data_IF_541330731565
#
_entry.id   IF_541330731565
#
_cell.length_a   1.000
_cell.length_b   1.000
_cell.length_c   1.000
_cell.angle_alpha   90.00
_cell.angle_beta   90.00
_cell.angle_gamma   90.00
#
_symmetry.space_group_name_H-M   'P 1'
#
loop_
_entity.id
_entity.type
_entity.pdbx_description
1 polymer ?
#
# COMPACT_ATOMS: atom_id res chain seq x y z
N UNK A 1 64.35 -73.32 3.36
CA UNK A 1 62.94 -73.53 3.47
C UNK A 1 62.88 -72.35 4.42
N UNK A 2 62.16 -70.93 3.84
CA UNK A 2 61.45 -69.56 3.99
C UNK A 2 59.95 -69.46 4.45
N UNK A 3 60.12 -68.91 5.66
CA UNK A 3 58.78 -69.01 5.59
C UNK A 3 57.81 -67.98 5.95
N UNK A 4 56.73 -67.69 5.42
CA UNK A 4 56.66 -66.12 5.10
C UNK A 4 54.98 -65.78 6.21
N UNK A 5 55.32 -64.57 6.78
CA UNK A 5 54.47 -64.21 7.84
C UNK A 5 53.45 -63.63 7.12
N UNK A 6 52.21 -63.88 6.91
CA UNK A 6 51.13 -63.18 6.31
C UNK A 6 50.84 -62.14 7.23
N UNK A 7 50.91 -60.64 7.64
CA UNK A 7 50.29 -60.24 8.19
C UNK A 7 48.78 -59.70 7.79
N UNK A 8 48.00 -60.04 8.46
CA UNK A 8 46.47 -58.96 8.28
C UNK A 8 46.36 -58.44 9.13
N UNK A 9 46.08 -57.20 8.48
CA UNK A 9 45.92 -55.71 8.57
C UNK A 9 44.43 -55.37 8.50
N UNK A 10 43.80 -55.35 9.71
CA UNK A 10 41.93 -55.37 10.01
C UNK A 10 41.78 -53.64 10.04
N UNK A 11 41.43 -53.24 9.72
CA UNK A 11 41.21 -51.54 8.89
C UNK A 11 39.88 -51.86 9.52
N UNK A 12 39.50 -50.96 10.96
CA UNK A 12 38.77 -50.63 11.42
C UNK A 12 37.92 -49.59 10.24
N UNK A 13 37.03 -49.16 9.83
CA UNK A 13 36.19 -48.59 9.29
C UNK A 13 34.99 -47.37 10.56
N UNK A 14 35.78 -46.98 11.56
CA UNK A 14 34.86 -46.11 12.33
C UNK A 14 34.01 -45.09 10.91
N UNK A 15 32.75 -45.88 10.82
CA UNK A 15 31.62 -44.73 10.36
C UNK A 15 31.43 -43.41 10.86
N UNK A 16 31.78 -42.92 11.02
CA UNK A 16 31.11 -41.43 11.92
C UNK A 16 29.73 -40.72 10.91
N UNK A 17 28.99 -41.04 11.31
CA UNK A 17 27.55 -41.23 11.14
C UNK A 17 27.76 -39.13 11.29
N UNK A 18 28.12 -38.17 10.52
CA UNK A 18 27.48 -37.13 10.50
C UNK A 18 25.86 -37.16 10.47
N UNK A 19 25.03 -36.93 11.64
CA UNK A 19 23.74 -37.14 12.08
C UNK A 19 24.07 -35.12 11.87
N UNK A 20 23.53 -34.78 10.31
CA UNK A 20 23.44 -33.59 10.19
C UNK A 20 22.04 -33.13 10.69
N UNK A 21 22.39 -32.56 11.91
CA UNK A 21 21.46 -31.80 12.77
C UNK A 21 21.02 -30.88 11.77
N UNK A 22 20.28 -30.91 10.47
CA UNK A 22 19.25 -29.68 9.57
C UNK A 22 18.29 -29.23 10.75
N UNK A 23 18.45 -28.80 12.05
CA UNK A 23 17.51 -27.98 12.36
C UNK A 23 17.44 -27.11 11.72
N UNK A 24 16.69 -26.93 10.01
CA UNK A 24 16.16 -26.02 9.87
C UNK A 24 15.02 -26.19 10.29
N UNK A 25 14.67 -25.60 11.30
CA UNK A 25 13.24 -25.26 12.08
C UNK A 25 12.51 -24.61 11.07
N UNK A 26 11.60 -25.82 10.21
CA UNK A 26 10.73 -25.47 9.23
C UNK A 26 9.87 -23.52 10.54
N UNK A 27 10.27 -22.76 9.75
CA UNK A 27 9.53 -21.46 10.10
C UNK A 27 8.25 -21.92 10.17
N UNK A 28 7.08 -22.00 10.91
CA UNK A 28 6.13 -22.19 10.72
C UNK A 28 5.27 -21.18 10.27
N UNK A 29 4.46 -21.10 9.00
CA UNK A 29 4.54 -19.81 7.90
C UNK A 29 2.83 -19.84 8.28
N UNK A 30 2.55 -18.45 7.69
CA UNK A 30 0.73 -18.23 8.18
C UNK A 30 0.15 -17.52 6.58
N UNK A 31 -0.48 -17.85 5.78
CA UNK A 31 -1.26 -16.85 4.94
C UNK A 31 -1.56 -15.66 5.80
N UNK A 32 -1.11 -14.57 5.06
CA UNK A 32 -1.80 -13.05 5.37
C UNK A 32 -2.66 -12.52 4.65
N UNK A 33 -3.56 -11.90 4.86
CA UNK A 33 -4.51 -11.30 3.70
C UNK A 33 -4.37 -9.64 4.45
N UNK A 34 -4.49 -8.32 3.59
CA UNK A 34 -4.79 -7.54 4.08
C UNK A 34 -6.11 -7.04 3.59
N UNK A 35 -7.02 -6.61 4.43
CA UNK A 35 -8.46 -6.07 3.73
C UNK A 35 -8.80 -4.71 4.29
N UNK A 36 -8.44 -3.89 3.04
CA UNK A 36 -9.37 -2.47 3.07
C UNK A 36 -10.43 -2.08 3.49
N UNK A 37 -10.52 -1.59 4.48
CA UNK A 37 -12.11 -0.66 4.38
C UNK A 37 -12.20 0.77 4.31
N UNK A 38 -13.39 1.57 4.23
CA UNK A 38 -13.31 2.87 4.20
C UNK A 38 -14.75 3.38 4.96
N UNK A 39 -14.47 4.67 5.51
CA UNK A 39 -15.03 5.35 6.40
C UNK A 39 -15.26 6.97 6.06
N UNK A 40 -16.46 7.80 6.03
CA UNK A 40 -16.08 8.84 6.54
C UNK A 40 -16.29 9.17 8.12
N UNK A 41 -15.34 10.21 8.67
CA UNK A 41 -15.28 9.87 10.14
C UNK A 41 -16.12 8.97 10.35
N UNK A 42 -15.95 7.96 10.62
CA UNK A 42 -16.08 6.78 11.39
C UNK A 42 -17.31 6.05 10.64
N UNK A 43 -18.13 6.69 9.51
CA UNK A 43 -19.11 6.35 9.33
C UNK A 43 -18.89 4.91 7.92
N UNK A 44 -19.06 3.89 7.88
CA UNK A 44 -19.08 3.24 6.85
C UNK A 44 -18.98 3.90 5.57
N UNK A 45 -18.52 3.62 4.41
CA UNK A 45 -18.50 3.75 3.40
C UNK A 45 -18.13 2.69 2.17
N UNK A 46 -19.46 2.59 0.94
CA UNK A 46 -19.20 1.47 0.64
C UNK A 46 -19.49 1.53 -1.12
N UNK A 47 -19.33 1.01 -2.01
CA UNK A 47 -19.66 1.51 -3.45
C UNK A 47 -21.25 2.21 -3.45
N UNK A 48 -21.79 1.40 -2.84
CA UNK A 48 -23.60 1.52 -2.57
C UNK A 48 -23.74 3.00 -2.28
N UNK A 49 -22.80 3.80 -2.01
CA UNK A 49 -23.09 5.05 -1.19
C UNK A 49 -22.53 6.25 -1.45
N UNK A 50 -22.09 5.59 -3.46
CA UNK A 50 -21.45 7.05 -4.40
C UNK A 50 -22.74 7.70 -4.86
N UNK A 51 -22.57 8.26 -5.72
CA UNK A 51 -23.12 9.21 -6.49
C UNK A 51 -24.20 9.99 -6.00
N UNK A 52 -23.91 10.29 -4.51
CA UNK A 52 -25.05 11.06 -3.97
C UNK A 52 -24.10 11.90 -2.99
N UNK A 53 -24.61 13.53 -2.97
CA UNK A 53 -23.80 14.49 -2.60
C UNK A 53 -24.94 14.36 -1.23
N UNK A 54 -23.96 13.70 0.14
CA UNK A 54 -24.16 13.44 1.55
C UNK A 54 -22.77 13.77 1.98
N UNK A 55 -21.58 13.63 2.11
CA UNK A 55 -20.31 14.22 2.99
C UNK A 55 -20.11 15.46 3.07
N UNK A 56 -19.47 15.86 3.95
CA UNK A 56 -19.40 16.99 4.35
C UNK A 56 -17.88 17.26 4.66
N UNK A 57 -17.13 18.26 3.80
CA UNK A 57 -15.57 18.09 4.24
C UNK A 57 -15.32 18.84 5.31
N UNK A 58 -14.44 19.13 5.59
CA UNK A 58 -13.81 19.92 6.85
C UNK A 58 -14.29 21.58 6.39
N UNK A 59 -13.99 22.06 5.35
CA UNK A 59 -14.26 23.73 4.73
C UNK A 59 -15.69 23.84 4.51
N UNK A 60 -16.59 22.76 4.87
CA UNK A 60 -18.08 22.68 4.66
C UNK A 60 -18.55 23.16 3.27
N UNK A 61 -18.18 21.94 2.39
CA UNK A 61 -18.73 21.51 0.90
C UNK A 61 -19.08 20.29 0.87
N UNK A 62 -20.43 20.60 0.66
CA UNK A 62 -21.16 18.98 0.71
C UNK A 62 -20.85 18.40 -0.53
N UNK A 63 -20.90 17.11 -0.50
CA UNK A 63 -19.50 16.17 -1.54
C UNK A 63 -20.48 14.83 -1.81
N UNK A 64 -20.30 14.33 -2.80
CA UNK A 64 -20.36 13.09 -3.37
C UNK A 64 -18.97 12.49 -3.72
N UNK A 65 -18.72 10.88 -3.79
CA UNK A 65 -17.48 10.24 -4.11
C UNK A 65 -18.22 9.36 -5.58
N UNK A 66 -17.90 9.39 -6.43
CA UNK A 66 -18.04 9.17 -7.81
C UNK A 66 -17.51 8.09 -8.28
N UNK A 67 -16.08 8.49 -7.64
CA UNK A 67 -14.95 7.32 -8.48
C UNK A 67 -13.88 7.10 -6.88
N UNK A 68 -13.20 5.99 -6.47
CA UNK A 68 -12.72 6.01 -5.24
C UNK A 68 -11.34 4.77 -5.80
N UNK A 69 -10.32 5.16 -6.13
CA UNK A 69 -9.43 3.82 -6.40
C UNK A 69 -8.19 4.56 -6.02
N UNK A 70 -7.05 3.64 -5.64
CA UNK A 70 -5.79 3.61 -4.47
C UNK A 70 -4.31 2.54 -4.92
N UNK A 71 -3.26 3.12 -5.08
CA UNK A 71 -2.67 1.96 -5.24
C UNK A 71 -2.14 1.93 -3.88
N UNK A 72 -1.48 0.53 -3.58
CA UNK A 72 -0.90 0.49 -2.64
C UNK A 72 0.84 -0.56 -2.74
N UNK A 73 2.00 -0.44 -2.85
CA UNK A 73 3.21 -1.40 -2.72
C UNK A 73 3.56 -1.53 -1.39
N UNK A 74 5.01 -1.86 -1.88
CA UNK A 74 5.85 -2.57 -1.09
C UNK A 74 5.50 -2.94 0.56
N UNK A 75 5.04 -4.34 0.44
CA UNK A 75 4.48 -4.52 1.80
C UNK A 75 5.38 -5.36 2.91
N UNK A 76 6.02 -4.61 3.86
CA UNK A 76 7.20 -4.90 4.67
C UNK A 76 6.70 -5.44 6.21
N UNK A 77 7.56 -6.28 6.34
CA UNK A 77 7.01 -6.67 7.98
C UNK A 77 8.27 -6.99 8.66
N UNK A 78 8.77 -6.14 9.49
CA UNK A 78 10.27 -5.93 10.27
C UNK A 78 10.23 -6.41 11.52
N UNK A 79 10.71 -7.63 11.87
CA UNK A 79 10.76 -8.13 13.08
C UNK A 79 11.18 -7.32 14.71
N UNK A 80 11.06 -8.31 15.46
CA UNK A 80 11.91 -7.10 16.53
C UNK A 80 13.10 -7.41 16.82
N UNK A 81 13.70 -8.08 15.72
CA UNK A 81 15.41 -7.78 15.27
C UNK A 81 15.74 -6.89 14.51
N UNK A 82 15.03 -6.48 13.62
CA UNK A 82 14.86 -5.56 12.60
C UNK A 82 15.09 -6.24 11.31
N UNK A 83 14.92 -7.40 10.93
CA UNK A 83 14.78 -7.93 10.11
C UNK A 83 13.70 -7.50 9.03
N UNK A 84 14.16 -7.48 7.94
CA UNK A 84 12.63 -7.30 7.18
C UNK A 84 12.35 -7.92 5.69
N UNK A 85 11.55 -8.27 6.48
CA UNK A 85 10.98 -8.99 4.83
C UNK A 85 10.02 -8.24 4.21
N UNK A 86 10.49 -8.02 2.61
CA UNK A 86 9.91 -7.07 1.44
C UNK A 86 9.20 -7.65 0.83
N UNK A 87 7.93 -7.54 0.83
CA UNK A 87 6.98 -8.29 -0.43
C UNK A 87 7.31 -7.34 -1.34
N UNK A 88 7.79 -7.56 -2.38
CA UNK A 88 7.47 -6.62 -3.87
C UNK A 88 6.18 -6.95 -4.63
N UNK A 89 5.73 -6.41 -4.04
CA UNK A 89 3.80 -6.67 -4.81
C UNK A 89 3.37 -4.96 -4.85
N UNK A 90 2.37 -5.17 -5.48
CA UNK A 90 1.47 -4.11 -5.23
C UNK A 90 -0.23 -4.42 -5.41
N UNK A 91 -0.96 -3.48 -5.40
CA UNK A 91 -2.96 -3.80 -5.55
C UNK A 91 -3.12 -2.38 -5.60
N UNK A 92 -4.03 -2.35 -7.20
CA UNK A 92 -4.66 -1.54 -6.49
C UNK A 92 -6.29 -1.68 -6.17
N UNK A 93 -5.94 -1.19 -5.42
CA UNK A 93 -7.60 -1.14 -4.28
C UNK A 93 -8.79 0.13 -5.21
N UNK A 94 -10.05 -1.02 -5.62
CA UNK A 94 -10.71 -0.12 -6.11
C UNK A 94 -12.09 -0.40 -5.29
N UNK A 95 -12.74 0.46 -4.67
CA UNK A 95 -13.98 0.70 -4.07
C UNK A 95 -14.99 0.98 -5.09
N UNK A 96 -14.56 1.53 -6.39
CA UNK A 96 -15.86 2.00 -7.27
C UNK A 96 -16.37 0.67 -7.95
N UNK A 97 -15.51 -0.20 -7.71
CA UNK A 97 -16.01 -1.45 -8.53
C UNK A 97 -15.91 -2.57 -7.28
N UNK A 98 -16.09 -2.40 -6.34
CA UNK A 98 -15.61 -3.18 -5.26
C UNK A 98 -14.61 -4.31 -5.22
N UNK A 99 -13.40 -3.73 -6.23
CA UNK A 99 -12.69 -5.07 -6.58
C UNK A 99 -11.43 -4.75 -5.45
N UNK A 100 -10.58 -5.91 -5.09
CA UNK A 100 -8.80 -5.88 -4.86
C UNK A 100 -9.15 -5.07 -3.30
N UNK A 101 -10.38 -4.93 -2.94
CA UNK A 101 -10.77 -4.77 -1.40
C UNK A 101 -9.62 -5.58 -0.42
N UNK A 102 -9.35 -6.72 -0.73
CA UNK A 102 -8.79 -8.12 -0.08
C UNK A 102 -7.62 -8.32 -1.10
N UNK A 103 -6.50 -7.96 -0.23
CA UNK A 103 -4.99 -8.72 -1.22
C UNK A 103 -4.42 -9.95 0.12
N UNK A 104 -4.46 -11.04 -0.75
CA UNK A 104 -4.15 -12.61 -0.14
C UNK A 104 -2.30 -12.04 -0.52
N UNK A 105 -1.56 -12.28 0.18
CA UNK A 105 0.39 -11.60 0.30
C UNK A 105 0.78 -12.73 -0.81
N UNK A 106 0.30 -13.91 -0.67
CA UNK A 106 0.59 -15.17 -1.53
C UNK A 106 1.54 -15.74 -1.21
N UNK A 107 2.54 -15.07 -0.51
CA UNK A 107 3.81 -15.24 0.14
C UNK A 107 3.36 -16.03 1.59
N UNK A 108 4.15 -17.19 2.06
CA UNK A 108 3.95 -17.51 3.72
C UNK A 108 4.47 -16.71 4.17
N UNK A 109 4.18 -15.81 5.32
CA UNK A 109 4.42 -15.37 6.45
C UNK A 109 5.00 -16.36 7.64
N UNK A 110 6.66 -15.60 8.20
CA UNK A 110 6.70 -16.45 9.05
C UNK A 110 5.98 -16.70 10.36
N UNK A 111 5.55 -16.86 11.12
CA UNK A 111 4.75 -16.69 12.23
C UNK A 111 5.77 -16.39 13.74
N UNK A 112 5.75 -15.01 13.70
CA UNK A 112 6.09 -14.37 14.88
C UNK A 112 6.13 -12.98 15.30
N UNK A 113 6.52 -12.37 16.21
CA UNK A 113 5.92 -10.95 16.49
C UNK A 113 7.29 -9.99 15.43
N UNK A 114 5.74 -9.11 14.95
CA UNK A 114 6.54 -8.42 14.12
C UNK A 114 6.93 -7.02 14.90
N UNK A 115 7.57 -6.05 15.19
CA UNK A 115 7.52 -4.71 15.25
C UNK A 115 7.21 -3.91 14.58
N UNK A 116 6.81 -4.02 13.15
CA UNK A 116 5.73 -3.12 12.48
C UNK A 116 5.41 -3.93 11.07
N UNK A 117 4.68 -3.51 10.69
CA UNK A 117 3.77 -3.94 9.50
C UNK A 117 3.83 -2.65 8.65
N UNK A 118 3.64 -2.49 7.22
CA UNK A 118 3.84 -0.89 6.83
C UNK A 118 3.87 -1.60 5.34
N UNK A 119 3.39 -0.71 4.75
CA UNK A 119 3.29 -0.41 3.06
C UNK A 119 3.19 0.94 2.59
N UNK A 120 3.89 0.79 1.19
CA UNK A 120 3.56 2.24 0.72
C UNK A 120 2.27 2.43 -0.17
N UNK A 121 2.15 3.51 -0.22
CA UNK A 121 0.41 4.51 -0.40
C UNK A 121 1.63 5.60 -2.07
N UNK A 122 0.74 4.76 -2.57
CA UNK A 122 1.53 4.80 -4.32
C UNK A 122 2.51 3.57 -4.53
N UNK A 123 3.36 4.32 -5.69
CA UNK A 123 4.64 3.59 -5.54
C UNK A 123 6.11 4.67 -5.49
N UNK A 124 6.80 4.12 -4.94
CA UNK A 124 8.19 4.55 -4.52
C UNK A 124 8.41 5.30 -6.33
N UNK A 125 9.95 5.95 -6.39
CA UNK A 125 10.48 6.52 -8.14
C UNK A 125 10.51 5.41 -8.54
N UNK A 126 11.60 3.95 -8.08
CA UNK A 126 12.30 3.31 -8.72
C UNK A 126 10.62 2.08 -9.16
N UNK A 127 9.53 1.72 -8.68
CA UNK A 127 8.44 1.08 -9.42
C UNK A 127 7.81 1.89 -10.15
N UNK A 128 7.88 3.51 -9.52
CA UNK A 128 6.78 4.50 -10.70
C UNK A 128 7.37 4.51 -11.92
N UNK A 129 9.15 4.31 -12.37
CA UNK A 129 9.38 3.95 -13.45
C UNK A 129 9.01 3.07 -14.39
N UNK A 130 8.48 1.48 -13.73
CA UNK A 130 8.38 0.48 -14.31
C UNK A 130 7.23 0.39 -15.07
N UNK A 131 6.56 -0.66 -15.81
CA UNK A 131 5.54 -0.69 -16.94
C UNK A 131 4.76 -1.94 -16.43
N UNK A 132 3.64 -1.53 -15.77
CA UNK A 132 2.61 -2.20 -15.05
C UNK A 132 1.33 -2.62 -16.89
N UNK A 133 1.19 -3.79 -16.91
CA UNK A 133 0.16 -3.79 -18.17
C UNK A 133 -1.26 -3.56 -17.50
N UNK A 134 -1.33 -4.55 -16.43
CA UNK A 134 -3.17 -4.44 -15.63
C UNK A 134 -3.12 -2.29 -15.53
N UNK A 135 -2.23 -1.95 -14.63
CA UNK A 135 -2.54 -0.45 -14.27
C UNK A 135 -2.46 0.24 -15.90
N UNK A 136 -1.79 -0.33 -16.86
CA UNK A 136 -1.90 0.55 -18.26
C UNK A 136 -3.64 0.44 -18.65
N UNK A 137 -3.96 -1.09 -18.57
CA UNK A 137 -5.85 -1.36 -18.64
C UNK A 137 -6.50 -0.93 -18.31
N UNK A 138 -6.16 -0.10 -16.87
CA UNK A 138 -6.94 0.42 -15.65
C UNK A 138 -7.23 1.73 -16.11
N UNK A 139 -6.41 2.44 -17.01
CA UNK A 139 -6.28 4.12 -16.91
C UNK A 139 -6.11 4.54 -15.79
N UNK A 140 -4.45 3.82 -15.29
CA UNK A 140 -3.87 4.11 -14.01
C UNK A 140 -2.76 5.20 -14.45
N UNK A 141 -2.02 5.28 -15.81
CA UNK A 141 -1.22 6.03 -16.13
C UNK A 141 -1.15 7.77 -15.92
N UNK A 142 -0.31 8.06 -15.56
CA UNK A 142 0.05 9.63 -15.98
C UNK A 142 0.70 10.19 -16.98
N UNK A 143 0.06 11.32 -17.48
CA UNK A 143 0.42 11.62 -18.71
C UNK A 143 1.89 12.38 -18.19
N UNK A 144 2.81 11.90 -19.65
CA UNK A 144 4.53 11.91 -19.79
C UNK A 144 4.52 13.51 -19.88
N UNK A 145 3.60 14.66 -19.46
CA UNK A 145 4.08 15.41 -20.15
C UNK A 145 4.46 15.81 -18.01
N UNK A 146 3.44 15.47 -17.34
CA UNK A 146 3.67 15.25 -15.98
C UNK A 146 4.69 14.55 -15.34
N UNK A 147 5.44 13.53 -16.27
CA UNK A 147 6.56 12.78 -15.78
C UNK A 147 6.46 11.20 -15.90
N UNK A 148 5.50 11.44 -16.53
CA UNK A 148 5.14 9.52 -16.32
C UNK A 148 4.35 8.76 -15.43
N UNK A 149 4.28 7.50 -15.10
CA UNK A 149 4.56 7.09 -14.00
C UNK A 149 2.95 6.74 -14.10
N UNK A 150 2.59 6.31 -12.81
CA UNK A 150 1.40 6.18 -12.35
C UNK A 150 0.34 6.94 -11.42
N UNK A 151 -0.95 6.79 -11.37
CA UNK A 151 -1.49 7.88 -10.06
C UNK A 151 -1.07 6.97 -8.81
N UNK A 152 -1.19 7.57 -7.33
CA UNK A 152 -1.57 7.39 -6.45
C UNK A 152 -2.76 6.83 -6.09
N UNK A 153 -3.85 7.85 -6.11
CA UNK A 153 -5.38 7.77 -6.12
C UNK A 153 -5.99 8.53 -7.60
N UNK A 154 -7.34 7.82 -7.95
CA UNK A 154 -8.29 8.41 -8.48
C UNK A 154 -9.69 8.65 -7.54
N UNK A 155 -9.75 9.69 -6.95
CA UNK A 155 -10.47 10.32 -6.06
C UNK A 155 -11.53 11.20 -6.99
N UNK A 156 -12.64 10.95 -7.68
CA UNK A 156 -13.60 11.99 -8.05
C UNK A 156 -15.17 11.57 -7.64
N UNK A 157 -15.43 13.43 -7.54
CA UNK A 157 -16.72 13.58 -7.40
C UNK A 157 -17.18 15.04 -7.63
N UNK A 158 -18.64 14.89 -7.24
CA UNK A 158 -19.53 16.63 -6.85
C UNK A 158 -19.41 16.96 -5.95
N UNK A 159 -19.10 17.92 -5.76
CA UNK A 159 -19.60 18.92 -4.04
C UNK A 159 -20.59 20.31 -4.76
N UNK A 160 -21.01 21.11 -3.74
CA UNK A 160 -21.98 21.82 -4.08
C UNK A 160 -21.04 23.22 -3.74
N UNK A 161 -21.05 23.90 -4.80
CA UNK A 161 -20.61 24.99 -4.76
C UNK A 161 -20.10 26.34 -3.51
N UNK A 162 -20.04 27.45 -3.98
CA UNK A 162 -20.27 28.24 -2.69
C UNK A 162 -21.64 29.09 -3.10
N UNK A 163 -22.31 28.88 -4.29
CA UNK A 163 -23.18 29.40 -4.95
C UNK A 163 -24.64 28.20 -4.41
N UNK A 164 -23.90 27.19 -4.36
CA UNK A 164 -25.00 26.03 -3.66
C UNK A 164 -25.43 25.11 -5.53
N UNK A 165 -24.46 25.38 -6.48
CA UNK A 165 -24.70 25.02 -7.90
C UNK A 165 -23.57 23.48 -7.74
N UNK A 166 -23.95 22.48 -8.23
CA UNK A 166 -22.72 21.15 -8.34
C UNK A 166 -21.91 21.24 -9.67
N UNK A 167 -21.01 21.52 -8.80
CA UNK A 167 -19.03 21.45 -9.53
C UNK A 167 -18.94 19.94 -9.35
N UNK A 168 -17.67 19.51 -10.34
CA UNK A 168 -16.85 18.59 -10.30
C UNK A 168 -15.72 18.94 -9.66
N UNK A 169 -15.07 17.53 -8.90
CA UNK A 169 -13.80 17.29 -8.14
C UNK A 169 -13.28 16.29 -8.93
N UNK A 170 -11.79 16.65 -9.29
CA UNK A 170 -11.13 15.32 -9.22
C UNK A 170 -9.87 15.29 -8.23
N UNK A 171 -9.89 15.03 -7.41
CA UNK A 171 -8.76 14.53 -6.95
C UNK A 171 -7.57 13.77 -6.61
N UNK A 172 -6.82 13.71 -7.68
CA UNK A 172 -6.03 12.71 -8.44
C UNK A 172 -4.71 12.76 -7.61
N UNK A 173 -4.10 12.27 -6.92
CA UNK A 173 -3.04 11.96 -6.33
C UNK A 173 -1.66 11.61 -6.71
N UNK A 174 -0.82 11.78 -7.33
CA UNK A 174 0.46 12.04 -8.41
C UNK A 174 1.48 12.28 -8.18
N UNK A 175 2.64 12.15 -8.23
CA UNK A 175 4.39 12.02 -7.73
C UNK A 175 4.31 14.52 -7.87
N UNK A 176 4.36 14.54 -7.11
CA UNK A 176 4.62 16.29 -7.64
C UNK A 176 5.76 16.37 -8.52
N UNK A 177 4.77 17.04 -9.23
CA UNK A 177 5.83 17.74 -10.29
C UNK A 177 5.71 19.36 -10.38
N UNK A 178 6.58 19.65 -10.85
CA UNK A 178 7.74 21.56 -11.23
C UNK A 178 7.74 21.11 -12.57
N UNK A 179 6.96 22.82 -13.64
CA UNK A 179 7.56 22.50 -14.69
C UNK A 179 7.18 21.61 -15.92
N UNK A 180 5.83 21.73 -15.61
CA UNK A 180 5.28 20.14 -16.66
C UNK A 180 5.59 20.29 -18.22
N UNK A 181 5.55 19.56 -19.47
CA UNK A 181 6.20 19.35 -20.29
C UNK A 181 7.40 18.42 -20.12
N UNK A 182 8.48 18.95 -21.94
CA UNK A 182 9.83 17.81 -21.68
C UNK A 182 10.20 17.58 -20.72
N UNK A 183 10.58 18.18 -19.52
CA UNK A 183 11.46 18.26 -18.76
C UNK A 183 10.86 18.48 -17.28
N UNK A 184 10.26 17.57 -16.61
CA UNK A 184 9.25 18.11 -15.69
C UNK A 184 10.57 17.89 -14.63
N UNK A 185 10.23 18.13 -13.61
CA UNK A 185 11.20 18.48 -12.19
C UNK A 185 10.36 17.65 -11.32
N UNK A 186 10.95 17.34 -10.16
CA UNK A 186 10.08 16.52 -8.82
C UNK A 186 10.50 17.48 -7.32
N UNK A 187 10.10 17.96 -6.68
CA UNK A 187 10.30 19.31 -5.73
C UNK A 187 10.82 17.86 -4.53
N UNK A 188 9.53 17.09 -4.69
CA UNK A 188 9.65 16.06 -3.60
C UNK A 188 8.92 14.69 -3.82
N UNK A 189 9.14 13.57 -3.12
CA UNK A 189 8.61 12.79 -3.19
C UNK A 189 6.87 13.14 -2.73
N UNK A 190 6.04 12.03 -2.70
CA UNK A 190 4.55 12.91 -2.87
C UNK A 190 3.99 10.76 -2.42
N UNK A 191 4.79 9.78 -2.61
CA UNK A 191 4.19 8.86 -2.11
C UNK A 191 4.41 8.73 -0.20
N UNK A 192 4.28 7.38 0.38
CA UNK A 192 4.17 7.51 1.87
C UNK A 192 4.48 6.16 2.21
N UNK A 193 4.78 5.82 3.08
CA UNK A 193 4.94 4.71 4.32
C UNK A 193 3.66 4.48 5.50
N UNK A 194 2.97 3.85 5.09
CA UNK A 194 1.96 3.76 5.99
C UNK A 194 2.29 2.22 7.06
N UNK A 195 2.29 2.81 8.40
CA UNK A 195 3.42 2.27 9.31
C UNK A 195 2.00 1.47 10.14
N UNK A 196 1.09 0.50 10.31
CA UNK A 196 0.49 -0.44 11.00
C UNK A 196 0.82 -0.89 12.64
N UNK A 197 1.99 -0.57 12.37
CA UNK A 197 2.40 -1.04 14.28
C UNK A 197 2.83 -2.51 14.11
N UNK A 198 3.00 -2.52 15.60
CA UNK A 198 3.21 -4.27 15.86
C UNK A 198 2.08 -5.29 15.37
N UNK A 199 2.20 -5.97 15.02
CA UNK A 199 1.58 -7.35 14.71
C UNK A 199 2.22 -8.50 14.69
N UNK A 200 1.39 -9.53 15.58
CA UNK A 200 1.75 -11.22 15.74
C UNK A 200 0.96 -11.99 14.80
N UNK A 201 1.71 -12.97 13.71
CA UNK A 201 1.80 -13.25 13.35
C UNK A 201 1.48 -15.14 13.70
N UNK A 202 0.68 -15.95 13.97
CA UNK A 202 0.65 -17.34 14.83
C UNK A 202 -0.31 -18.05 13.36
N UNK A 203 -1.40 -17.86 13.00
CA UNK A 203 -2.15 -18.30 12.06
C UNK A 203 -2.24 -17.85 10.82
N UNK A 204 -3.26 -18.39 10.46
CA UNK A 204 -4.01 -17.67 8.91
C UNK A 204 -4.40 -16.09 9.80
N UNK A 205 -3.59 -14.51 8.85
CA UNK A 205 -4.00 -14.00 9.96
C UNK A 205 -4.70 -12.69 9.04
N UNK A 206 -5.70 -12.22 9.07
CA UNK A 206 -6.29 -11.56 8.47
C UNK A 206 -5.81 -9.37 9.19
N UNK A 207 -5.47 -8.64 8.68
CA UNK A 207 -4.95 -7.23 8.84
C UNK A 207 -6.27 -6.68 8.15
N UNK A 208 -6.63 -5.83 9.26
CA UNK A 208 -7.86 -4.82 8.83
C UNK A 208 -7.54 -3.67 8.96
N UNK A 209 -7.02 -3.02 7.44
CA UNK A 209 -6.68 -1.82 7.48
C UNK A 209 -8.15 -0.69 7.09
N UNK A 210 -8.90 0.15 7.90
CA UNK A 210 -9.25 1.12 7.08
C UNK A 210 -9.02 2.72 6.71
N UNK A 211 -9.28 3.43 5.34
CA UNK A 211 -8.78 4.96 4.84
C UNK A 211 -10.03 5.66 5.52
N UNK A 212 -10.08 6.86 6.26
CA UNK A 212 -10.83 7.68 6.54
C UNK A 212 -11.01 8.43 5.52
N UNK A 213 -12.21 8.41 4.73
CA UNK A 213 -11.96 8.96 3.09
C UNK A 213 -11.60 11.00 3.73
N UNK A 214 -12.52 10.86 4.74
CA UNK A 214 -12.19 12.59 5.50
C UNK A 214 -11.38 13.01 5.77
N UNK A 215 -10.13 12.33 6.14
CA UNK A 215 -8.74 12.94 6.22
C UNK A 215 -8.47 13.34 5.22
N UNK A 216 -8.43 13.37 3.69
CA UNK A 216 -7.79 13.98 2.87
C UNK A 216 -8.25 15.16 2.63
N UNK A 217 -9.28 15.57 3.34
CA UNK A 217 -9.89 17.23 3.16
C UNK A 217 -9.30 18.06 4.43
N UNK A 218 -8.59 17.44 5.68
CA UNK A 218 -8.69 17.64 6.63
C UNK A 218 -7.26 18.36 7.46
N UNK A 219 -6.42 17.49 7.47
CA UNK A 219 -5.43 17.75 7.98
C UNK A 219 -4.39 17.21 8.00
N UNK A 220 -3.02 18.25 8.00
CA UNK A 220 -2.91 19.55 8.46
C UNK A 220 -3.30 20.62 7.44
N UNK A 221 -3.92 20.12 5.65
CA UNK A 221 -4.44 21.31 5.20
C UNK A 221 -5.77 20.96 5.38
N UNK A 222 -6.69 22.16 5.33
CA UNK A 222 -8.44 22.23 5.22
C UNK A 222 -8.24 22.43 3.72
N UNK A 223 -8.92 21.42 3.26
CA UNK A 223 -9.01 21.62 1.40
C UNK A 223 -10.33 22.25 1.16
N UNK A 224 -10.25 23.50 0.42
CA UNK A 224 -11.15 24.28 -0.45
C UNK A 224 -11.54 23.79 -1.62
N UNK A 225 -12.49 23.05 -2.24
CA UNK A 225 -12.90 22.49 -2.67
C UNK A 225 -13.24 23.87 -4.14
N UNK A 226 -13.65 25.01 -3.59
CA UNK A 226 -13.99 26.17 -4.17
C UNK A 226 -12.66 26.53 -5.15
N UNK A 227 -11.95 26.24 -4.51
CA UNK A 227 -10.32 26.96 -5.17
C UNK A 227 -9.72 25.33 -5.65
N UNK A 228 -9.83 24.75 -4.93
CA UNK A 228 -8.84 23.41 -5.78
C UNK A 228 -9.72 21.80 -5.54
N UNK A 229 -10.47 22.04 -6.80
CA UNK A 229 -11.33 21.05 -7.08
C UNK A 229 -10.28 20.64 -8.48
N UNK A 230 -10.17 20.59 -9.46
CA UNK A 230 -9.66 20.01 -11.12
C UNK A 230 -8.77 20.56 -11.45
N UNK A 231 -7.75 19.97 -12.11
CA UNK A 231 -6.26 20.25 -12.56
C UNK A 231 -5.32 20.10 -11.55
N UNK A 232 -5.43 19.49 -10.73
CA UNK A 232 -4.31 19.61 -9.65
C UNK A 232 -3.33 18.73 -9.95
N UNK A 233 -3.10 17.60 -10.71
CA UNK A 233 -2.12 17.09 -11.43
C UNK A 233 -1.00 17.60 -11.92
N UNK A 234 -1.18 18.97 -12.30
CA UNK A 234 -0.11 19.49 -12.72
C UNK A 234 0.31 20.94 -11.73
N UNK A 235 -0.32 20.66 -10.82
CA UNK A 235 -0.37 21.73 -9.17
C UNK A 235 0.67 21.28 -8.06
N UNK A 236 1.50 21.35 -8.31
CA UNK A 236 3.07 20.57 -7.05
C UNK A 236 2.52 21.03 -6.21
N UNK A 237 2.00 22.20 -5.58
CA UNK A 237 1.81 22.64 -4.15
C UNK A 237 0.43 21.54 -3.51
N UNK A 238 -0.75 21.61 -4.62
CA UNK A 238 -1.97 20.44 -4.48
C UNK A 238 -1.33 19.38 -4.05
N UNK A 239 -0.41 18.88 -4.84
CA UNK A 239 0.02 17.35 -4.72
C UNK A 239 0.97 16.86 -3.37
N UNK A 240 1.55 18.63 -2.95
CA UNK A 240 2.29 18.17 -1.63
C UNK A 240 1.03 18.48 -0.38
N UNK A 241 0.21 19.08 -0.65
CA UNK A 241 -0.54 19.09 0.48
C UNK A 241 -1.96 17.81 0.69
N UNK A 242 -1.68 17.44 -0.63
CA UNK A 242 -2.59 15.90 -0.83
C UNK A 242 -1.51 14.79 -0.21
N UNK A 243 -0.35 15.12 -0.02
CA UNK A 243 0.72 13.99 0.70
C UNK A 243 0.81 14.47 2.12
N UNK A 244 0.78 15.25 1.99
CA UNK A 244 0.54 15.56 3.63
C UNK A 244 -0.48 15.39 4.33
N UNK A 245 -1.89 15.63 3.98
CA UNK A 245 -2.98 14.87 4.50
C UNK A 245 -3.04 13.55 4.50
N UNK A 246 -2.53 12.81 3.33
CA UNK A 246 -2.16 11.73 3.16
C UNK A 246 -1.74 10.88 4.64
N UNK A 247 -0.92 11.53 5.37
CA UNK A 247 -0.40 11.10 6.55
C UNK A 247 -0.75 10.23 7.56
N UNK A 248 -2.38 10.81 7.45
CA UNK A 248 -3.20 10.86 8.48
C UNK A 248 -4.64 9.65 8.16
N UNK A 249 -4.53 9.26 7.19
CA UNK A 249 -5.76 8.62 6.09
C UNK A 249 -6.50 7.32 6.74
N UNK A 250 -5.05 6.45 7.09
CA UNK A 250 -4.95 5.02 7.14
C UNK A 250 -4.78 5.09 9.00
N UNK A 251 -5.11 4.15 8.91
CA UNK A 251 -5.48 2.81 10.43
C UNK A 251 -5.31 1.75 10.68
N UNK A 252 -4.65 0.84 11.12
CA UNK A 252 -4.96 -0.74 11.60
C UNK A 252 -6.33 -0.56 12.71
N UNK A 253 -7.14 -1.48 12.04
CA UNK A 253 -8.89 -1.93 12.59
C UNK A 253 -8.44 -2.62 13.82
N UNK A 254 -7.60 -3.59 13.47
CA UNK A 254 -8.14 -5.16 14.22
C UNK A 254 -6.97 -6.19 13.38
N UNK A 255 -6.12 -6.78 14.03
CA UNK A 255 -5.63 -8.12 13.57
C UNK A 255 -6.55 -9.71 13.99
N UNK A 256 -6.92 -10.34 13.13
CA UNK A 256 -7.31 -12.08 13.36
C UNK A 256 -7.10 -12.51 13.05
N UNK A 257 -6.93 -13.91 13.55
CA UNK A 257 -6.08 -15.18 13.26
C UNK A 257 -7.34 -15.89 13.09
N UNK A 258 -7.31 -16.99 12.42
CA UNK A 258 -8.50 -18.41 12.33
C UNK A 258 -7.31 -19.58 12.62
#
# INVERSE_FOLDING_TARGET
MKKIFALVFVISLCLWSCADDDNNGDLNSATTTLNFSHNWDGIPVTNSDFNSIKYTNQNGEMLSIERLRYLISDITFTTTSNEVLDLDNYNLVDLTNNSNLELDLGTQIPQGNYSNVSFTFGFDNTDNAENYLDLNSASFNVPDMLGGGYHYMQFDGKYLDSNNTEANFNYHAIRAVDNPGTNPTFPQDTFFTVNLGPISVSNDTNINIAMNIAQWFKTPNTWDLNQLNTVLMPNSAAQIQMFENGQNVFSLVSVTQE
#
